data_IF_508038138123
#
_entry.id   IF_508038138123
#
_cell.length_a   1.000
_cell.length_b   1.000
_cell.length_c   1.000
_cell.angle_alpha   90.00
_cell.angle_beta   90.00
_cell.angle_gamma   90.00
#
_symmetry.space_group_name_H-M   'P 1'
#
loop_
_entity.id
_entity.type
_entity.pdbx_description
1 polymer ?
#
# COMPACT_ATOMS: atom_id res chain seq x y z
N UNK A 1 -36.33 29.61 45.90
CA UNK A 1 -37.53 29.10 44.90
C UNK A 1 -36.05 28.95 43.53
N UNK A 2 -36.35 27.77 43.26
CA UNK A 2 -35.39 27.67 41.54
C UNK A 2 -36.21 26.46 41.34
N UNK A 3 -36.87 26.69 40.23
CA UNK A 3 -37.23 25.14 39.64
C UNK A 3 -36.81 24.47 38.51
N UNK A 4 -36.45 23.57 38.41
CA UNK A 4 -35.69 22.85 37.07
C UNK A 4 -36.47 22.62 35.85
N UNK A 5 -35.57 23.07 34.82
CA UNK A 5 -36.47 23.04 33.03
C UNK A 5 -35.20 21.96 32.24
N UNK A 6 -35.92 20.94 32.05
CA UNK A 6 -35.60 19.97 31.53
C UNK A 6 -35.56 20.24 29.93
N UNK A 7 -34.30 19.40 28.81
CA UNK A 7 -34.53 19.02 27.63
C UNK A 7 -34.55 19.93 26.38
N UNK A 8 -33.78 19.96 25.50
CA UNK A 8 -33.17 18.94 24.67
C UNK A 8 -31.92 18.96 24.08
N UNK A 9 -31.41 17.53 23.78
CA UNK A 9 -29.74 17.69 23.39
C UNK A 9 -30.67 16.91 22.11
N UNK A 10 -30.09 17.42 20.93
CA UNK A 10 -30.61 17.01 19.65
C UNK A 10 -29.53 16.29 18.66
N UNK A 11 -29.13 15.03 19.09
CA UNK A 11 -27.92 14.34 18.58
C UNK A 11 -28.38 14.56 17.22
N UNK A 12 -27.49 14.72 16.38
CA UNK A 12 -27.72 14.35 14.66
C UNK A 12 -26.22 13.11 14.72
N UNK A 13 -26.54 11.59 15.19
CA UNK A 13 -25.52 11.16 14.48
C UNK A 13 -25.81 10.78 13.45
N UNK A 14 -25.31 10.73 12.42
CA UNK A 14 -25.83 9.83 10.98
C UNK A 14 -24.38 9.05 11.01
N UNK A 15 -24.73 7.30 12.19
CA UNK A 15 -23.85 6.76 11.82
C UNK A 15 -24.09 5.81 10.93
N UNK A 16 -23.31 5.79 9.98
CA UNK A 16 -23.06 4.64 8.65
C UNK A 16 -21.70 4.41 8.73
N UNK A 17 -21.52 3.13 10.03
CA UNK A 17 -20.43 2.15 9.55
C UNK A 17 -21.43 0.75 9.44
N UNK A 18 -21.05 0.49 8.10
CA UNK A 18 -21.19 -1.17 7.55
C UNK A 18 -19.93 -1.76 8.07
N UNK A 19 -19.79 -2.74 8.54
CA UNK A 19 -19.47 -3.77 8.99
C UNK A 19 -18.24 -3.92 7.48
N UNK A 20 -17.31 -3.34 7.05
CA UNK A 20 -16.54 -4.67 5.94
C UNK A 20 -14.55 -4.57 6.83
N UNK A 21 -14.60 -5.54 6.78
CA UNK A 21 -13.02 -5.85 7.30
C UNK A 21 -11.62 -5.18 6.14
N UNK A 22 -10.70 -4.71 6.51
CA UNK A 22 -9.78 -4.67 5.54
C UNK A 22 -9.72 -5.40 4.67
N UNK A 23 -9.11 -4.31 3.67
CA UNK A 23 -9.16 -4.94 2.21
C UNK A 23 -7.78 -3.94 1.44
N UNK A 24 -7.14 -4.45 1.29
CA UNK A 24 -5.77 -4.18 0.39
C UNK A 24 -6.08 -4.39 -0.87
N UNK A 25 -5.88 -3.62 -1.88
CA UNK A 25 -6.04 -3.37 -3.40
C UNK A 25 -6.67 -4.15 -4.35
N UNK A 26 -7.25 -4.15 -4.58
CA UNK A 26 -8.00 -4.70 -6.32
C UNK A 26 -9.18 -4.08 -6.72
N UNK A 27 -9.08 -2.47 -6.61
CA UNK A 27 -10.11 -2.38 -7.77
C UNK A 27 -9.55 -0.76 -8.71
N UNK A 28 -9.82 -1.13 -10.36
CA UNK A 28 -9.85 -0.31 -11.19
C UNK A 28 -10.67 0.37 -11.07
N UNK A 29 -9.83 1.85 -10.42
CA UNK A 29 -10.84 2.79 -11.04
C UNK A 29 -10.61 3.88 -11.85
N UNK A 30 -11.08 3.01 -12.88
CA UNK A 30 -11.37 3.67 -14.28
C UNK A 30 -12.93 4.81 -14.00
N UNK A 31 -12.21 6.10 -14.07
CA UNK A 31 -13.77 7.10 -14.29
C UNK A 31 -13.41 7.15 -16.18
N UNK A 32 -13.69 6.13 -16.32
CA UNK A 32 -14.41 6.53 -17.57
C UNK A 32 -15.91 6.76 -17.86
N UNK A 33 -16.80 7.96 -17.69
CA UNK A 33 -17.74 7.92 -17.63
C UNK A 33 -18.03 8.04 -19.31
N UNK A 34 -18.39 6.17 -19.53
CA UNK A 34 -18.91 5.73 -20.40
C UNK A 34 -20.08 5.48 -20.17
N UNK A 35 -21.66 5.06 -20.62
CA UNK A 35 -22.65 5.73 -19.86
C UNK A 35 -23.52 4.58 -19.10
N UNK A 36 -23.97 5.16 -18.36
CA UNK A 36 -25.23 4.13 -17.41
C UNK A 36 -24.53 3.33 -16.35
N UNK A 37 -24.35 3.74 -15.11
CA UNK A 37 -24.77 3.12 -14.32
C UNK A 37 -25.88 4.29 -12.92
N UNK A 38 -26.84 4.23 -13.57
CA UNK A 38 -28.29 4.68 -12.44
C UNK A 38 -28.66 3.56 -11.50
N UNK A 39 -28.18 2.90 -10.30
CA UNK A 39 -29.07 3.02 -8.88
C UNK A 39 -28.60 2.48 -8.03
N UNK A 40 -29.03 3.03 -6.58
CA UNK A 40 -28.64 3.34 -5.32
C UNK A 40 -27.21 4.06 -4.75
N UNK A 41 -26.91 4.96 -5.27
CA UNK A 41 -26.03 6.32 -4.37
C UNK A 41 -26.63 6.66 -3.78
N UNK A 42 -26.82 7.37 -2.50
CA UNK A 42 -27.29 8.44 -2.03
C UNK A 42 -27.00 9.92 -2.48
N UNK A 43 -28.14 10.70 -2.40
CA UNK A 43 -27.75 11.93 -3.78
C UNK A 43 -26.55 13.07 -2.76
N UNK A 44 -26.08 13.03 -1.29
CA UNK A 44 -25.02 13.30 -1.53
C UNK A 44 -23.28 12.85 -1.75
N UNK A 45 -23.63 11.51 -2.15
CA UNK A 45 -22.57 10.77 -3.56
C UNK A 45 -22.50 11.27 -4.24
N UNK A 46 -23.51 11.33 -5.13
CA UNK A 46 -23.83 11.58 -6.62
C UNK A 46 -23.53 13.34 -6.41
N UNK A 47 -23.65 14.49 -5.53
CA UNK A 47 -23.20 15.44 -5.40
C UNK A 47 -21.92 16.18 -5.08
N UNK A 48 -21.38 14.89 -4.38
CA UNK A 48 -19.61 14.90 -4.10
C UNK A 48 -18.70 14.58 -5.47
N UNK A 49 -19.34 13.27 -6.43
CA UNK A 49 -18.44 12.81 -7.49
C UNK A 49 -18.99 14.29 -8.61
N UNK A 50 -20.10 14.51 -8.36
CA UNK A 50 -20.33 15.80 -9.69
C UNK A 50 -19.52 17.12 -9.25
N UNK A 51 -18.77 16.99 -8.01
CA UNK A 51 -18.47 18.57 -7.71
C UNK A 51 -16.66 18.41 -7.76
N UNK A 52 -16.62 16.72 -7.75
CA UNK A 52 -14.96 16.16 -7.80
C UNK A 52 -14.50 16.53 -9.50
N UNK A 53 -15.70 15.82 -10.24
CA UNK A 53 -15.91 15.92 -11.73
C UNK A 53 -15.16 17.04 -12.05
N UNK A 54 -15.86 18.29 -11.61
CA UNK A 54 -15.84 19.73 -11.78
C UNK A 54 -14.09 20.40 -11.22
N UNK A 55 -14.09 20.00 -10.39
CA UNK A 55 -12.95 20.54 -9.39
C UNK A 55 -11.37 19.69 -9.69
N UNK A 56 -11.39 18.46 -10.10
CA UNK A 56 -10.57 17.78 -10.68
C UNK A 56 -9.82 18.09 -11.61
N UNK A 57 -8.91 18.88 -12.30
CA UNK A 57 -8.24 19.18 -13.12
C UNK A 57 -6.73 18.80 -13.34
N UNK A 58 -6.54 18.41 -14.10
CA UNK A 58 -4.81 17.89 -14.54
C UNK A 58 -3.71 19.11 -14.68
N UNK A 59 -2.48 19.19 -14.47
CA UNK A 59 -2.25 19.95 -14.19
C UNK A 59 -1.70 21.05 -15.83
N UNK A 60 -1.50 22.33 -15.83
CA UNK A 60 -0.97 22.37 -16.93
C UNK A 60 -0.02 21.38 -18.04
N UNK A 61 -0.33 21.31 -19.05
CA UNK A 61 0.64 20.22 -19.69
C UNK A 61 2.35 20.83 -19.91
N UNK A 62 2.92 22.05 -19.73
CA UNK A 62 4.29 22.27 -19.62
C UNK A 62 4.55 21.70 -17.91
N UNK A 63 3.40 21.78 -17.17
CA UNK A 63 4.39 21.06 -15.70
C UNK A 63 3.29 19.57 -15.93
N UNK A 64 3.05 18.90 -16.48
CA UNK A 64 3.00 17.06 -16.70
C UNK A 64 4.08 16.91 -16.50
N UNK A 65 4.31 16.09 -15.64
CA UNK A 65 5.22 14.53 -15.84
C UNK A 65 4.97 13.99 -16.97
N UNK A 66 6.00 13.79 -18.25
CA UNK A 66 5.97 13.04 -19.32
C UNK A 66 7.05 11.66 -19.33
N UNK A 67 8.09 12.08 -18.08
CA UNK A 67 8.71 10.27 -17.85
C UNK A 67 9.08 10.15 -16.20
N UNK A 68 8.30 9.43 -16.07
CA UNK A 68 8.51 8.47 -14.94
C UNK A 68 8.53 7.46 -14.33
N UNK A 69 9.35 7.31 -13.84
CA UNK A 69 10.43 6.20 -13.17
C UNK A 69 9.99 5.09 -11.77
N UNK A 70 9.38 4.11 -11.91
CA UNK A 70 8.72 3.33 -11.21
C UNK A 70 9.56 2.28 -10.50
N UNK A 71 9.57 2.11 -8.86
CA UNK A 71 10.60 1.23 -8.21
C UNK A 71 10.43 0.83 -6.92
N UNK A 72 11.15 -0.80 -6.55
CA UNK A 72 11.42 -1.30 -6.89
C UNK A 72 10.66 -2.49 -6.77
N UNK A 73 9.45 -2.87 -5.68
CA UNK A 73 9.17 -4.09 -5.71
C UNK A 73 8.05 -4.50 -6.74
N UNK A 74 8.05 -5.78 -6.91
CA UNK A 74 7.36 -6.45 -8.31
C UNK A 74 7.50 -7.88 -7.80
N UNK A 75 6.07 -8.26 -8.46
CA UNK A 75 5.84 -10.00 -8.04
C UNK A 75 4.24 -10.02 -8.60
N UNK A 76 3.99 -11.36 -8.80
CA UNK A 76 2.73 -12.01 -9.35
C UNK A 76 2.36 -12.52 -8.30
N UNK A 77 1.22 -12.04 -7.77
CA UNK A 77 0.21 -12.58 -7.04
C UNK A 77 -0.79 -13.84 -7.32
N UNK A 78 -1.15 -14.94 -7.10
CA UNK A 78 -1.40 -15.97 -7.42
C UNK A 78 -2.64 -16.30 -6.61
N UNK A 79 -3.75 -16.03 -6.80
CA UNK A 79 -5.20 -15.76 -6.15
C UNK A 79 -6.18 -17.54 -6.28
N UNK A 80 -6.22 -18.03 -4.93
CA UNK A 80 -6.66 -19.52 -5.35
C UNK A 80 -7.64 -19.60 -3.90
N UNK A 81 -8.37 -20.35 -3.80
CA UNK A 81 -9.06 -21.01 -2.36
C UNK A 81 -8.00 -21.84 -1.65
N UNK A 82 -8.09 -21.46 -0.33
CA UNK A 82 -6.74 -21.95 -0.15
C UNK A 82 -7.64 -23.74 0.43
N UNK A 83 -8.30 -24.07 0.93
CA UNK A 83 -8.97 -24.94 0.79
C UNK A 83 -8.69 -25.95 -0.44
N UNK A 84 -8.84 -25.77 -1.67
CA UNK A 84 -8.31 -26.41 -2.88
C UNK A 84 -6.69 -26.70 -2.81
N UNK A 85 -6.41 -25.43 -2.72
CA UNK A 85 -4.65 -26.01 -2.69
C UNK A 85 -4.04 -26.75 -1.70
N UNK A 86 -4.54 -26.86 -0.91
CA UNK A 86 -4.38 -27.55 0.32
C UNK A 86 -4.63 -29.09 0.63
N UNK A 87 -6.00 -29.40 -0.12
CA UNK A 87 -6.65 -30.90 -0.70
C UNK A 87 -5.34 -31.27 -1.87
N UNK A 88 -5.29 -30.69 -2.60
CA UNK A 88 -4.22 -30.50 -3.63
C UNK A 88 -2.82 -30.75 -3.48
N UNK A 89 -2.56 -30.52 -2.19
CA UNK A 89 -0.88 -30.99 -1.41
C UNK A 89 -1.71 -32.32 -0.51
N UNK A 90 -2.30 -32.71 -0.29
CA UNK A 90 -2.60 -33.88 0.34
C UNK A 90 -2.82 -35.07 -0.63
N UNK A 91 -1.69 -35.86 -0.55
CA UNK A 91 -1.92 -37.09 -1.42
C UNK A 91 -2.53 -38.65 -0.77
N UNK A 92 -3.02 -38.14 0.41
CA UNK A 92 -3.90 -39.26 1.39
C UNK A 92 -5.27 -38.55 1.96
N UNK A 93 -6.30 -39.38 1.36
CA UNK A 93 -7.64 -38.47 1.26
C UNK A 93 -8.74 -38.55 2.69
N UNK A 94 -7.43 -38.89 4.03
CA UNK A 94 -8.03 -39.21 5.10
C UNK A 94 -7.92 -37.59 5.68
N UNK A 95 -8.80 -36.93 5.72
CA UNK A 95 -9.02 -35.34 5.96
C UNK A 95 -8.80 -35.25 7.49
N UNK A 96 -7.00 -35.31 7.96
CA UNK A 96 -6.84 -35.22 9.29
C UNK A 96 -7.40 -33.93 9.79
N UNK A 97 -8.02 -34.00 11.14
CA UNK A 97 -8.15 -32.44 12.04
C UNK A 97 -6.97 -32.07 12.24
N UNK A 98 -6.75 -30.96 11.71
CA UNK A 98 -5.44 -30.84 11.58
C UNK A 98 -5.26 -29.34 13.17
N UNK A 99 -4.11 -29.50 13.58
CA UNK A 99 -3.71 -28.69 14.63
C UNK A 99 -3.77 -27.21 13.85
N UNK A 100 -4.52 -26.72 14.91
CA UNK A 100 -4.35 -24.92 14.96
C UNK A 100 -3.02 -24.25 15.52
N UNK A 101 -2.07 -24.88 14.35
CA UNK A 101 -0.74 -23.81 15.14
C UNK A 101 -0.55 -22.71 14.38
N UNK A 102 -0.13 -21.34 14.73
CA UNK A 102 0.39 -20.59 14.07
C UNK A 102 1.86 -20.67 14.04
N UNK A 103 2.56 -20.72 13.16
CA UNK A 103 3.65 -20.94 12.90
C UNK A 103 4.29 -19.62 12.15
N UNK A 104 5.48 -18.70 13.13
CA UNK A 104 5.82 -17.72 12.47
C UNK A 104 6.38 -17.00 11.21
N UNK A 105 6.98 -18.39 10.53
CA UNK A 105 7.30 -18.83 9.51
C UNK A 105 7.43 -20.52 9.25
N UNK A 106 7.23 -20.67 7.79
CA UNK A 106 6.82 -21.86 7.23
C UNK A 106 7.93 -23.00 6.38
N UNK A 107 8.03 -23.83 7.01
CA UNK A 107 9.30 -24.59 6.61
C UNK A 107 9.00 -25.74 5.67
N UNK A 108 7.91 -26.11 5.84
CA UNK A 108 7.00 -27.22 5.21
C UNK A 108 5.42 -27.54 4.68
N UNK A 109 5.61 -28.37 4.06
CA UNK A 109 4.09 -28.13 3.76
C UNK A 109 3.03 -28.38 4.99
N UNK A 110 3.39 -28.80 6.06
CA UNK A 110 3.15 -28.96 7.25
C UNK A 110 2.68 -28.38 8.07
N UNK A 111 3.68 -26.72 8.08
CA UNK A 111 3.39 -25.88 8.67
C UNK A 111 2.32 -24.95 8.23
N UNK A 112 2.78 -24.92 6.57
CA UNK A 112 1.72 -24.17 5.74
C UNK A 112 0.11 -24.57 6.22
N UNK A 113 0.15 -25.99 6.39
CA UNK A 113 -1.56 -26.82 6.16
C UNK A 113 -1.99 -26.11 7.90
N UNK A 114 -1.25 -26.32 8.59
CA UNK A 114 -1.28 -26.26 10.35
C UNK A 114 -1.50 -24.37 10.40
N UNK A 115 -0.88 -23.53 9.72
CA UNK A 115 -1.28 -22.05 9.64
C UNK A 115 -2.26 -21.84 9.22
N UNK A 116 -2.63 -22.21 8.02
CA UNK A 116 -3.52 -21.76 7.44
C UNK A 116 -4.91 -22.22 8.08
N UNK A 117 -4.80 -23.56 8.97
CA UNK A 117 -6.11 -24.02 9.25
C UNK A 117 -6.28 -23.15 10.63
N UNK A 118 -5.11 -22.51 11.20
CA UNK A 118 -5.27 -21.56 12.18
C UNK A 118 -6.09 -20.01 11.73
N UNK A 119 -5.49 -19.74 10.33
CA UNK A 119 -6.41 -18.54 10.18
C UNK A 119 -7.74 -18.86 9.64
N UNK A 120 -7.88 -19.73 9.03
CA UNK A 120 -9.56 -20.43 8.14
C UNK A 120 -10.02 -20.55 9.78
N UNK A 121 -9.99 -20.50 10.85
CA UNK A 121 -10.12 -21.08 11.67
C UNK A 121 -11.19 -19.82 12.65
N UNK A 122 -10.16 -18.98 12.71
CA UNK A 122 -10.41 -17.48 13.48
C UNK A 122 -10.99 -17.01 12.55
N UNK A 123 -10.87 -17.05 11.13
CA UNK A 123 -11.50 -15.55 10.39
C UNK A 123 -10.58 -14.78 10.55
N UNK A 124 -9.38 -14.93 10.16
CA UNK A 124 -8.31 -13.70 10.39
C UNK A 124 -7.02 -13.65 8.88
N UNK A 125 -6.92 -12.36 8.55
CA UNK A 125 -5.94 -12.74 7.95
C UNK A 125 -4.62 -12.75 8.51
N UNK A 126 -3.36 -13.60 7.34
CA UNK A 126 -2.33 -13.78 7.71
C UNK A 126 -1.23 -13.57 6.42
N UNK A 127 -0.17 -13.58 7.25
CA UNK A 127 1.40 -13.40 5.64
C UNK A 127 2.32 -14.17 6.44
N UNK A 128 2.84 -15.19 6.05
CA UNK A 128 4.22 -15.77 6.35
C UNK A 128 5.21 -15.90 5.13
N UNK A 129 6.56 -15.93 5.37
CA UNK A 129 7.63 -16.29 4.83
C UNK A 129 7.75 -17.89 4.90
N UNK A 130 7.87 -18.34 3.76
CA UNK A 130 8.76 -19.94 3.81
C UNK A 130 9.62 -19.84 3.56
N UNK A 131 10.68 -20.07 4.55
CA UNK A 131 12.12 -20.15 4.17
C UNK A 131 12.50 -21.53 3.46
N UNK A 132 12.10 -22.38 3.16
CA UNK A 132 12.37 -23.79 2.27
C UNK A 132 12.17 -23.09 0.63
N UNK A 133 12.64 -22.97 -0.10
CA UNK A 133 12.42 -22.34 -1.94
C UNK A 133 12.18 -23.48 -2.29
N UNK A 134 12.67 -24.71 -2.05
CA UNK A 134 12.48 -26.11 -2.81
C UNK A 134 10.80 -26.28 -2.59
N UNK A 135 10.58 -26.52 -1.08
CA UNK A 135 9.02 -26.87 -0.94
C UNK A 135 7.88 -25.73 -1.69
N UNK A 136 8.40 -24.79 -1.26
CA UNK A 136 7.64 -22.83 -2.56
C UNK A 136 7.56 -23.71 -3.70
N UNK A 137 8.86 -23.94 -4.12
CA UNK A 137 8.05 -24.23 -5.97
C UNK A 137 7.58 -25.58 -6.10
N UNK A 138 7.74 -26.64 -4.99
CA UNK A 138 6.51 -27.68 -4.94
C UNK A 138 5.11 -27.31 -4.87
N UNK A 139 4.99 -26.37 -4.02
CA UNK A 139 3.65 -25.70 -3.69
C UNK A 139 3.12 -24.64 -4.95
N UNK A 140 3.80 -24.20 -5.16
CA UNK A 140 3.36 -23.24 -6.45
C UNK A 140 3.57 -23.91 -7.41
N UNK A 141 4.00 -25.64 -8.06
CA UNK A 141 3.58 -25.96 -9.09
C UNK A 141 2.19 -26.71 -8.77
N UNK A 142 1.60 -26.97 -7.99
CA UNK A 142 0.27 -27.85 -7.31
C UNK A 142 -0.67 -26.48 -7.76
N UNK A 143 -0.25 -25.18 -6.85
CA UNK A 143 -1.18 -24.02 -6.84
C UNK A 143 -1.95 -23.68 -8.61
N UNK A 144 -0.70 -24.04 -9.46
CA UNK A 144 -0.66 -23.56 -10.92
C UNK A 144 -1.68 -24.95 -11.35
N UNK A 145 -1.81 -25.77 -11.13
CA UNK A 145 -2.96 -27.09 -11.39
C UNK A 145 -4.21 -27.32 -10.87
N UNK A 146 -4.73 -25.34 -9.81
CA UNK A 146 -6.32 -25.54 -9.12
C UNK A 146 -6.64 -24.97 -9.76
N UNK A 147 -7.73 -25.02 -9.77
CA UNK A 147 -8.95 -24.77 -10.83
C UNK A 147 -9.24 -23.66 -10.17
N UNK A 148 -9.67 -22.52 -10.93
CA UNK A 148 -9.92 -20.79 -10.76
C UNK A 148 -8.80 -20.35 -10.20
N UNK A 149 -7.20 -20.92 -10.04
CA UNK A 149 -6.10 -20.19 -9.90
C UNK A 149 -6.03 -18.59 -10.39
N UNK A 150 -6.26 -17.78 -10.12
CA UNK A 150 -6.01 -16.37 -10.89
C UNK A 150 -4.56 -15.76 -10.79
N UNK A 151 -4.35 -14.60 -11.61
CA UNK A 151 -2.85 -13.92 -11.36
C UNK A 151 -2.89 -12.74 -11.81
N UNK A 152 -2.51 -11.85 -10.55
CA UNK A 152 -2.71 -10.62 -10.65
C UNK A 152 -0.90 -9.85 -10.51
N UNK A 153 -0.84 -8.37 -11.60
CA UNK A 153 0.09 -7.48 -10.71
C UNK A 153 0.38 -7.68 -9.49
N UNK A 154 0.99 -7.88 -9.03
CA UNK A 154 2.25 -7.68 -7.39
C UNK A 154 2.64 -6.97 -7.13
N UNK A 155 2.88 -5.92 -5.84
CA UNK A 155 3.87 -5.18 -5.69
C UNK A 155 3.39 -3.48 -5.86
N UNK A 156 3.97 -2.76 -4.47
CA UNK A 156 3.36 -0.98 -4.72
C UNK A 156 3.91 -0.30 -6.19
N UNK A 157 5.25 -0.95 -6.22
CA UNK A 157 5.84 -0.03 -7.47
C UNK A 157 5.29 -0.75 -8.67
N UNK A 158 4.89 -1.93 -9.00
CA UNK A 158 4.26 -2.66 -10.05
C UNK A 158 3.04 -1.94 -10.28
N UNK A 159 2.37 -1.88 -9.04
CA UNK A 159 0.55 -1.80 -9.20
C UNK A 159 1.11 0.03 -9.61
N UNK A 160 1.51 0.59 -9.35
CA UNK A 160 1.72 2.28 -9.29
C UNK A 160 2.05 2.49 -10.81
N UNK A 161 3.04 1.99 -11.39
CA UNK A 161 3.64 1.89 -12.42
C UNK A 161 2.06 1.44 -13.46
N UNK A 162 1.71 0.56 -13.49
CA UNK A 162 0.50 -0.18 -14.01
C UNK A 162 -0.68 1.74 -14.17
N UNK A 163 -0.98 2.28 -12.83
CA UNK A 163 -1.80 2.96 -13.05
C UNK A 163 -1.21 4.33 -13.59
N UNK A 164 -0.13 4.28 -13.58
CA UNK A 164 0.48 5.36 -14.27
C UNK A 164 0.67 5.87 -15.60
N UNK A 165 1.10 4.22 -16.22
CA UNK A 165 0.89 4.03 -17.38
C UNK A 165 -0.39 4.33 -18.17
N UNK A 166 -1.52 3.62 -17.36
CA UNK A 166 -2.77 4.09 -17.89
C UNK A 166 -3.62 5.32 -18.02
N UNK A 167 -2.86 6.52 -17.62
CA UNK A 167 -2.68 7.57 -17.06
C UNK A 167 -1.74 8.65 -17.74
N UNK A 168 -1.00 8.29 -18.14
CA UNK A 168 -0.09 9.27 -18.78
C UNK A 168 -0.13 10.00 -19.91
N UNK A 169 0.34 10.89 -20.05
CA UNK A 169 -0.10 11.66 -21.55
C UNK A 169 -0.21 11.27 -22.72
N UNK A 170 -0.86 11.75 -23.80
CA UNK A 170 0.27 11.24 -25.15
C UNK A 170 1.71 11.37 -25.76
N UNK A 171 2.42 10.30 -25.88
CA UNK A 171 3.47 10.79 -25.64
C UNK A 171 5.02 10.67 -24.65
N UNK A 172 3.87 10.76 -23.39
CA UNK A 172 5.05 10.07 -22.04
C UNK A 172 5.32 9.33 -22.08
N UNK A 173 5.94 8.65 -21.26
CA UNK A 173 6.46 7.20 -21.00
C UNK A 173 6.83 6.92 -19.31
N UNK A 174 6.16 5.71 -19.07
CA UNK A 174 6.83 5.04 -17.62
C UNK A 174 7.76 3.76 -17.76
N UNK A 175 8.53 3.65 -16.35
CA UNK A 175 9.86 2.92 -16.64
C UNK A 175 9.49 2.63 -15.09
N UNK A 176 9.43 0.71 -15.27
CA UNK A 176 9.59 0.21 -14.08
C UNK A 176 10.82 -0.77 -14.32
N UNK A 177 11.76 -0.18 -13.10
CA UNK A 177 12.42 -1.22 -12.21
C UNK A 177 12.56 -1.42 -11.26
N UNK A 178 12.06 -3.30 -11.05
CA UNK A 178 11.64 -4.22 -10.46
C UNK A 178 12.35 -5.75 -10.92
N UNK A 179 11.77 -6.72 -10.15
CA UNK A 179 12.32 -8.26 -10.41
C UNK A 179 11.18 -8.42 -11.41
N UNK A 180 11.34 -8.84 -12.90
CA UNK A 180 10.32 -9.12 -13.94
C UNK A 180 10.80 -10.21 -14.07
N UNK A 181 9.73 -11.32 -14.05
CA UNK A 181 10.43 -12.58 -14.72
C UNK A 181 8.88 -12.82 -15.81
N UNK A 182 9.09 -14.07 -16.18
CA UNK A 182 8.23 -14.54 -17.74
C UNK A 182 6.79 -14.49 -17.34
N UNK A 183 6.38 -14.51 -16.11
CA UNK A 183 4.81 -14.50 -16.12
C UNK A 183 4.32 -12.83 -15.72
N UNK A 184 5.46 -12.37 -14.80
CA UNK A 184 4.91 -11.02 -14.55
C UNK A 184 4.87 -9.92 -16.01
N UNK A 185 5.91 -10.28 -16.55
CA UNK A 185 6.29 -9.07 -17.85
C UNK A 185 4.70 -9.07 -18.96
N UNK A 186 3.90 -10.34 -19.35
CA UNK A 186 3.18 -9.91 -19.85
C UNK A 186 1.91 -9.51 -19.07
N UNK A 187 2.03 -9.57 -18.14
CA UNK A 187 0.98 -9.22 -17.31
C UNK A 187 0.94 -7.31 -16.88
N UNK A 188 1.82 -7.00 -17.16
CA UNK A 188 2.60 -4.86 -16.95
C UNK A 188 2.13 -4.72 -18.37
N UNK A 189 1.21 -3.41 -18.14
CA UNK A 189 1.13 -2.79 -19.14
C UNK A 189 1.92 -2.70 -20.41
N UNK A 190 1.16 -2.74 -21.90
CA UNK A 190 2.05 -2.41 -22.43
C UNK A 190 2.97 -1.30 -22.84
N UNK A 191 2.69 -0.64 -22.43
CA UNK A 191 3.28 0.99 -22.32
C UNK A 191 4.46 0.49 -21.45
N UNK A 192 4.77 -0.13 -20.61
CA UNK A 192 5.53 0.04 -19.64
C UNK A 192 6.63 -0.22 -19.72
N UNK A 193 7.86 0.61 -19.93
CA UNK A 193 9.35 0.36 -19.89
C UNK A 193 9.87 -0.61 -19.49
N UNK A 194 10.36 -1.73 -19.09
CA UNK A 194 11.08 -2.61 -18.69
C UNK A 194 12.34 -2.78 -18.89
N UNK A 195 13.32 -1.90 -18.35
CA UNK A 195 15.15 -1.95 -18.46
C UNK A 195 15.41 -3.76 -18.52
N UNK A 196 16.36 -3.77 -19.54
CA UNK A 196 17.20 -5.34 -19.57
C UNK A 196 17.56 -5.90 -18.34
N UNK A 197 18.02 -4.59 -17.16
CA UNK A 197 18.67 -5.42 -16.38
C UNK A 197 17.21 -5.37 -15.24
N UNK A 198 15.92 -5.40 -15.28
CA UNK A 198 15.33 -5.40 -14.37
C UNK A 198 14.57 -7.22 -15.11
N UNK A 199 15.00 -7.77 -16.03
CA UNK A 199 14.46 -9.44 -16.48
C UNK A 199 15.27 -10.27 -15.10
N UNK A 200 14.51 -10.96 -14.49
CA UNK A 200 14.93 -12.01 -14.10
C UNK A 200 14.15 -13.35 -14.59
N UNK A 201 15.22 -14.62 -14.23
CA UNK A 201 14.57 -16.02 -14.85
C UNK A 201 13.21 -16.69 -14.25
N UNK A 202 13.43 -16.37 -13.01
CA UNK A 202 11.80 -16.60 -12.07
C UNK A 202 11.26 -15.82 -11.72
N UNK A 203 9.77 -15.10 -11.62
CA UNK A 203 8.92 -14.63 -10.83
C UNK A 203 9.00 -14.70 -9.26
N UNK A 204 8.92 -13.52 -8.83
CA UNK A 204 8.93 -13.63 -6.76
C UNK A 204 7.25 -13.58 -7.04
N UNK A 205 6.54 -15.19 -6.69
CA UNK A 205 5.05 -15.08 -6.65
C UNK A 205 4.57 -15.53 -4.98
N UNK A 206 3.77 -14.22 -4.50
CA UNK A 206 2.60 -14.48 -3.24
C UNK A 206 1.86 -15.41 -3.53
N UNK A 207 1.50 -16.51 -2.80
CA UNK A 207 0.23 -17.25 -2.86
C UNK A 207 -0.72 -16.81 -1.87
N UNK A 208 -1.63 -16.29 -2.54
CA UNK A 208 -2.55 -15.68 -1.59
C UNK A 208 -3.98 -16.76 -1.66
N UNK A 209 -4.31 -17.47 -0.29
CA UNK A 209 -5.46 -18.45 0.04
C UNK A 209 -6.27 -17.73 0.54
N UNK A 210 -7.10 -17.76 0.05
CA UNK A 210 -8.93 -17.19 -0.07
C UNK A 210 -10.17 -18.16 0.60
N UNK A 211 -10.22 -17.65 1.78
CA UNK A 211 -11.66 -18.28 2.23
C UNK A 211 -12.91 -17.42 2.74
N UNK A 212 -14.09 -18.11 2.27
CA UNK A 212 -15.26 -17.57 2.28
C UNK A 212 -16.14 -17.70 3.87
N UNK A 213 -16.81 -16.43 4.01
CA UNK A 213 -17.68 -16.46 5.40
C UNK A 213 -18.17 -17.59 5.38
N UNK A 214 -18.44 -18.40 6.13
CA UNK A 214 -19.21 -20.15 6.23
C UNK A 214 -18.47 -20.91 5.57
N UNK A 215 -17.43 -20.82 4.99
CA UNK A 215 -16.76 -21.92 4.46
C UNK A 215 -16.46 -22.73 5.05
N UNK A 216 -16.40 -24.18 5.13
CA UNK A 216 -16.46 -25.47 5.39
C UNK A 216 -15.12 -26.34 5.22
N UNK A 217 -14.28 -26.69 6.35
CA UNK A 217 -13.08 -26.99 5.22
C UNK A 217 -12.45 -27.72 6.94
N UNK A 218 -11.95 -28.44 7.26
CA UNK A 218 -10.78 -29.47 8.41
C UNK A 218 -11.67 -29.72 9.48
N UNK A 219 -13.05 -29.88 9.06
CA UNK A 219 -13.94 -29.89 10.64
C UNK A 219 -14.29 -28.34 11.17
N UNK A 220 -13.79 -27.75 10.39
CA UNK A 220 -14.34 -25.84 10.57
C UNK A 220 -14.65 -25.26 9.63
N UNK A 221 -15.22 -23.85 10.47
CA UNK A 221 -16.34 -23.09 9.75
C UNK A 221 -15.50 -22.20 10.02
N UNK A 222 -14.82 -21.21 8.50
CA UNK A 222 -14.41 -19.70 8.36
C UNK A 222 -15.87 -18.59 9.17
N UNK A 223 -15.47 -18.14 10.61
CA UNK A 223 -16.47 -17.06 10.82
C UNK A 223 -16.42 -15.62 9.46
N UNK A 224 -15.91 -14.92 9.50
CA UNK A 224 -15.46 -13.94 8.24
C UNK A 224 -14.64 -14.62 6.59
N UNK A 225 -14.69 -14.09 5.90
CA UNK A 225 -13.86 -14.43 4.47
C UNK A 225 -12.71 -13.28 4.70
N UNK A 226 -11.83 -14.21 4.31
CA UNK A 226 -10.79 -13.21 4.59
C UNK A 226 -9.14 -14.43 3.95
N UNK A 227 -8.11 -14.24 3.66
CA UNK A 227 -7.44 -14.44 2.75
C UNK A 227 -5.80 -14.88 3.85
N UNK A 228 -5.32 -15.65 3.51
CA UNK A 228 -3.61 -15.99 3.92
C UNK A 228 -2.69 -16.21 3.10
N UNK A 229 -1.80 -15.52 3.52
CA UNK A 229 -0.51 -15.40 2.30
C UNK A 229 1.19 -15.57 2.30
N UNK A 230 1.60 -16.52 1.47
CA UNK A 230 2.52 -16.86 1.85
C UNK A 230 3.80 -16.62 0.70
N UNK A 231 5.05 -16.32 0.76
CA UNK A 231 6.07 -16.38 -0.34
C UNK A 231 7.14 -16.56 -0.08
N UNK A 232 7.84 -17.10 -0.65
CA UNK A 232 10.08 -16.89 -0.52
C UNK A 232 10.32 -16.07 -1.53
N UNK A 233 9.98 -14.59 -1.45
CA UNK A 233 10.07 -14.06 -2.11
C UNK A 233 11.77 -13.19 -1.26
N UNK A 234 12.78 -13.31 -2.34
CA UNK A 234 14.33 -13.09 -2.16
C UNK A 234 14.42 -11.89 -3.05
N UNK A 235 14.05 -11.58 -4.06
CA UNK A 235 14.63 -10.58 -4.60
C UNK A 235 14.00 -8.97 -3.81
N UNK A 236 12.66 -9.08 -3.39
CA UNK A 236 11.97 -7.80 -2.96
C UNK A 236 12.29 -7.69 -1.60
N UNK A 237 12.59 -8.79 -0.79
CA UNK A 237 12.98 -8.88 0.80
C UNK A 237 14.88 -7.90 0.77
N UNK A 238 15.52 -8.23 -0.15
CA UNK A 238 16.50 -7.78 -0.32
C UNK A 238 16.63 -6.43 -0.87
N UNK A 239 15.37 -5.84 -1.81
CA UNK A 239 15.37 -5.02 -2.90
C UNK A 239 16.52 -4.69 -3.96
N UNK A 240 16.75 -5.92 -4.28
CA UNK A 240 17.92 -6.61 -5.07
C UNK A 240 17.93 -5.79 -6.61
N UNK A 241 16.57 -5.05 -7.00
CA UNK A 241 16.51 -3.95 -8.14
C UNK A 241 16.88 -2.75 -7.69
N UNK A 242 17.22 -2.05 -6.71
CA UNK A 242 17.39 -1.12 -6.44
C UNK A 242 18.51 -0.77 -7.46
N UNK A 243 19.89 -0.90 -7.09
CA UNK A 243 20.92 -0.58 -8.30
C UNK A 243 20.62 -0.46 -9.55
N UNK A 244 19.96 -1.30 -9.87
CA UNK A 244 19.84 -1.44 -11.26
C UNK A 244 18.54 -0.82 -11.95
N UNK A 245 17.84 0.08 -10.76
CA UNK A 245 16.76 0.97 -10.67
C UNK A 245 17.19 2.37 -11.49
N UNK A 246 18.34 2.41 -10.18
CA UNK A 246 19.08 3.60 -9.95
C UNK A 246 19.92 3.98 -11.70
N UNK A 247 20.65 2.59 -11.49
CA UNK A 247 21.82 2.55 -12.72
C UNK A 247 20.71 3.25 -14.14
N UNK A 248 19.77 2.46 -14.38
CA UNK A 248 18.72 2.89 -15.45
C UNK A 248 18.24 4.55 -15.71
N UNK A 249 17.97 5.12 -14.85
CA UNK A 249 17.45 6.50 -14.80
C UNK A 249 18.61 7.39 -15.31
N UNK A 250 19.56 7.20 -15.91
CA UNK A 250 20.50 8.10 -16.47
C UNK A 250 20.26 7.89 -18.38
N UNK A 251 19.77 6.86 -18.88
CA UNK A 251 18.94 6.89 -20.18
C UNK A 251 18.10 7.00 -20.34
N UNK A 252 17.08 6.83 -18.95
CA UNK A 252 15.62 7.06 -18.91
C UNK A 252 15.26 8.68 -18.92
N UNK A 253 16.35 9.28 -17.84
CA UNK A 253 15.86 10.73 -17.85
C UNK A 253 14.66 11.09 -17.14
N UNK A 254 14.11 10.52 -16.42
CA UNK A 254 12.92 10.92 -15.52
C UNK A 254 12.71 12.26 -15.20
N UNK A 255 11.49 12.78 -15.04
CA UNK A 255 11.12 13.89 -14.90
C UNK A 255 10.43 13.71 -13.20
N UNK A 256 9.68 12.54 -12.72
CA UNK A 256 9.77 12.00 -11.54
C UNK A 256 10.07 10.34 -11.20
N UNK A 257 10.47 10.56 -9.94
CA UNK A 257 11.19 8.88 -9.23
C UNK A 257 9.90 8.97 -8.42
N UNK A 258 9.71 7.47 -8.29
CA UNK A 258 8.17 6.98 -7.40
C UNK A 258 9.51 5.71 -7.08
N UNK A 259 9.25 5.86 -5.48
CA UNK A 259 10.03 4.45 -5.03
C UNK A 259 9.23 3.90 -3.67
N UNK A 260 9.28 2.26 -3.52
CA UNK A 260 8.25 1.47 -2.85
C UNK A 260 9.12 0.30 -2.65
N UNK A 261 8.62 -0.65 -1.58
CA UNK A 261 8.93 -1.78 -1.25
C UNK A 261 10.43 -2.01 -0.05
N UNK A 262 10.73 -0.90 0.52
CA UNK A 262 11.56 -0.29 1.57
C UNK A 262 10.79 -1.40 2.87
N UNK A 263 9.27 -1.56 3.31
CA UNK A 263 8.23 -2.63 4.14
C UNK A 263 9.48 -3.80 4.06
N UNK A 264 9.69 -4.31 2.67
CA UNK A 264 10.08 -6.19 2.61
C UNK A 264 11.83 -6.31 3.46
N UNK A 265 12.56 -4.80 3.77
CA UNK A 265 13.63 -4.91 4.03
C UNK A 265 13.33 -5.41 5.45
N UNK A 266 11.93 -5.64 6.22
CA UNK A 266 11.62 -5.91 7.63
C UNK A 266 11.99 -7.34 8.03
N UNK A 267 11.62 -8.14 6.82
CA UNK A 267 12.37 -9.56 6.91
C UNK A 267 13.24 -9.97 6.80
N UNK A 268 14.47 -9.28 6.97
CA UNK A 268 15.56 -9.74 6.90
C UNK A 268 16.05 -8.90 8.23
N UNK A 269 17.08 -9.66 8.61
CA UNK A 269 18.12 -9.69 10.15
C UNK A 269 18.67 -7.88 10.25
N UNK A 270 18.64 -7.66 11.65
CA UNK A 270 18.95 -6.19 11.76
C UNK A 270 19.89 -5.12 11.21
N UNK A 271 21.04 -6.36 11.09
CA UNK A 271 22.35 -5.75 10.47
C UNK A 271 22.63 -5.86 9.09
N UNK A 272 21.48 -6.31 8.18
CA UNK A 272 21.41 -6.31 6.95
C UNK A 272 20.34 -4.81 6.17
N UNK A 273 19.45 -5.18 7.28
CA UNK A 273 18.74 -3.88 6.46
C UNK A 273 19.25 -2.22 6.91
N UNK A 274 19.17 -2.41 8.11
CA UNK A 274 20.29 -1.39 8.66
C UNK A 274 21.65 -0.73 7.47
N UNK A 275 22.31 -1.43 7.05
CA UNK A 275 23.40 -1.67 6.23
C UNK A 275 22.40 -1.58 4.53
N UNK A 276 21.73 -2.25 4.22
CA UNK A 276 20.93 -1.91 3.38
C UNK A 276 20.24 -0.63 3.05
N UNK A 277 19.52 -0.11 4.16
CA UNK A 277 18.79 1.28 4.14
C UNK A 277 20.03 2.79 3.80
N UNK A 278 21.47 2.62 4.66
CA UNK A 278 22.59 3.22 4.26
C UNK A 278 22.81 3.08 3.15
N UNK A 279 23.32 1.67 2.29
CA UNK A 279 23.41 1.77 0.94
C UNK A 279 22.38 2.64 0.19
N UNK A 280 20.87 2.55 0.25
CA UNK A 280 20.21 3.07 -0.56
C UNK A 280 19.90 4.70 -0.09
N UNK A 281 20.34 4.89 0.74
CA UNK A 281 20.48 6.72 1.36
C UNK A 281 21.57 7.00 0.36
N UNK A 282 22.59 6.43 -0.05
CA UNK A 282 23.80 6.87 -0.49
C UNK A 282 23.51 6.71 -1.95
N UNK A 283 22.93 6.24 -2.39
CA UNK A 283 22.62 5.98 -3.99
C UNK A 283 21.26 7.04 -4.22
N UNK A 284 20.57 7.73 -3.23
CA UNK A 284 19.70 8.50 -3.54
C UNK A 284 20.25 10.19 -3.52
N UNK A 285 21.73 10.11 -2.53
CA UNK A 285 22.08 11.12 -2.61
C UNK A 285 22.76 11.88 -4.28
N UNK A 286 23.35 10.59 -4.90
CA UNK A 286 24.10 11.01 -5.85
C UNK A 286 22.59 11.66 -7.31
N UNK A 287 21.59 10.78 -6.84
CA UNK A 287 20.19 11.96 -7.85
C UNK A 287 20.12 13.18 -7.68
N UNK A 288 19.83 13.68 -9.01
CA UNK A 288 19.58 14.89 -9.04
C UNK A 288 18.69 16.23 -8.38
N UNK A 289 18.91 17.03 -7.67
CA UNK A 289 17.49 17.59 -6.97
C UNK A 289 16.88 18.40 -7.55
N UNK A 290 17.23 18.44 -8.85
CA UNK A 290 15.77 18.84 -9.76
C UNK A 290 14.50 18.15 -9.84
N UNK A 291 14.63 16.79 -10.04
CA UNK A 291 14.24 15.76 -9.74
C UNK A 291 12.82 14.98 -8.77
N UNK A 292 12.06 15.68 -8.54
CA UNK A 292 11.08 15.29 -7.32
C UNK A 292 10.70 13.65 -7.36
N UNK A 293 11.54 13.13 -6.42
CA UNK A 293 10.89 11.72 -5.73
C UNK A 293 10.06 11.83 -4.63
N UNK A 294 9.28 10.41 -5.19
CA UNK A 294 8.40 10.32 -4.24
C UNK A 294 8.40 8.81 -3.54
N UNK A 295 8.33 8.55 -2.02
CA UNK A 295 8.35 7.37 -1.12
C UNK A 295 7.56 6.86 -1.05
N UNK A 296 6.27 5.95 -1.30
CA UNK A 296 4.78 5.36 -1.26
C UNK A 296 5.75 3.93 0.53
N UNK A 297 4.90 4.43 1.45
CA UNK A 297 5.53 3.30 2.42
C UNK A 297 4.01 2.43 2.29
N UNK A 298 4.70 1.66 3.21
CA UNK A 298 3.03 0.11 3.28
C UNK A 298 3.72 -0.90 4.19
N UNK A 299 2.84 -1.23 4.75
CA UNK A 299 2.86 -2.34 6.40
C UNK A 299 4.22 -2.82 6.59
N UNK A 300 4.16 -1.23 7.45
CA UNK A 300 5.31 -1.24 8.14
C UNK A 300 5.07 -1.61 9.22
N UNK A 301 5.49 -3.07 10.24
CA UNK A 301 5.65 -3.53 11.48
C UNK A 301 6.77 -2.81 12.50
N UNK A 302 8.24 -3.31 12.27
CA UNK A 302 9.00 -3.40 12.33
C UNK A 302 9.66 -1.74 13.15
N UNK A 303 9.30 -1.08 14.30
CA UNK A 303 9.74 0.24 14.41
C UNK A 303 10.57 1.01 14.60
N UNK A 304 12.01 -0.08 14.40
CA UNK A 304 13.43 -0.11 14.56
C UNK A 304 13.80 0.71 12.93
N UNK A 305 13.44 -0.72 12.30
CA UNK A 305 13.30 -0.45 10.59
C UNK A 305 13.29 0.86 10.09
N UNK A 306 11.36 0.89 10.83
CA UNK A 306 10.33 2.06 10.01
C UNK A 306 11.57 3.25 11.02
N UNK A 307 11.99 3.69 11.76
CA UNK A 307 12.87 4.83 12.71
C UNK A 307 14.09 4.91 11.66
N UNK A 308 14.84 3.84 11.06
CA UNK A 308 16.09 3.76 10.21
C UNK A 308 15.66 4.79 9.16
N UNK A 309 14.81 3.70 8.02
CA UNK A 309 14.01 4.55 6.97
C UNK A 309 13.93 6.12 7.17
N UNK A 310 12.84 6.51 8.30
CA UNK A 310 12.50 7.66 8.53
C UNK A 310 13.65 8.72 8.50
N UNK A 311 14.61 8.01 9.03
CA UNK A 311 15.99 8.96 9.30
C UNK A 311 16.58 9.09 8.45
N UNK A 312 17.34 8.62 7.46
CA UNK A 312 18.31 8.21 6.41
C UNK A 312 17.31 8.47 5.27
N UNK A 313 16.24 8.13 5.18
CA UNK A 313 15.79 8.02 3.53
C UNK A 313 14.81 9.91 3.39
N UNK A 314 13.97 10.04 4.25
CA UNK A 314 12.76 10.78 4.38
C UNK A 314 13.36 12.72 4.16
N UNK A 315 14.66 12.59 4.58
CA UNK A 315 15.44 14.01 4.31
C UNK A 315 15.65 14.16 2.23
N UNK A 316 16.01 12.93 2.07
CA UNK A 316 16.45 12.49 0.51
C UNK A 316 15.14 12.49 -0.14
N UNK A 317 14.23 12.87 0.49
CA UNK A 317 12.65 12.52 -1.10
C UNK A 317 11.86 13.71 -0.87
N UNK A 318 11.34 14.17 -1.40
CA UNK A 318 10.36 15.05 -2.04
C UNK A 318 9.24 14.95 -1.23
N UNK A 319 8.89 14.08 -1.01
CA UNK A 319 7.06 13.88 -1.02
C UNK A 319 7.21 12.41 -0.60
N UNK A 320 6.54 11.74 0.87
CA UNK A 320 5.82 10.59 1.16
C UNK A 320 4.43 10.32 0.92
N UNK A 321 4.19 9.16 0.76
CA UNK A 321 2.90 8.61 1.09
C UNK A 321 2.72 7.42 1.98
N UNK A 322 1.79 7.50 2.66
CA UNK A 322 1.29 6.69 3.66
C UNK A 322 -0.15 6.00 3.75
N UNK A 323 -0.53 5.05 5.06
CA UNK A 323 -1.82 5.30 5.37
C UNK A 323 -2.01 5.24 6.96
N UNK A 324 -3.15 4.52 7.50
CA UNK A 324 -3.43 4.95 8.76
C UNK A 324 -2.10 4.11 9.50
N UNK A 325 -1.89 2.80 9.15
CA UNK A 325 -0.62 1.83 9.84
C UNK A 325 0.32 2.65 10.10
N UNK A 326 1.25 2.48 8.97
CA UNK A 326 2.41 3.64 8.88
C UNK A 326 1.98 5.09 9.50
N UNK A 327 1.08 5.37 9.41
CA UNK A 327 1.12 7.02 10.30
C UNK A 327 1.31 6.84 11.66
N UNK A 328 0.24 5.80 12.31
CA UNK A 328 0.57 5.63 13.49
C UNK A 328 1.82 4.43 14.36
N UNK A 329 2.15 4.15 13.41
CA UNK A 329 3.57 3.20 13.70
C UNK A 329 4.52 4.66 13.69
N UNK A 330 4.67 6.04 12.65
CA UNK A 330 5.83 6.64 12.71
C UNK A 330 5.69 7.80 13.93
N UNK A 331 4.25 7.92 14.06
CA UNK A 331 4.10 8.76 15.05
C UNK A 331 4.30 8.19 16.58
N UNK A 332 4.18 6.89 16.89
CA UNK A 332 4.63 5.76 18.08
C UNK A 332 5.87 6.35 17.92
N UNK A 333 6.55 5.44 17.05
CA UNK A 333 8.41 5.37 17.17
C UNK A 333 9.20 6.58 17.35
N UNK A 334 8.43 7.71 16.96
CA UNK A 334 9.15 9.15 17.00
C UNK A 334 8.31 10.37 17.67
N UNK A 335 7.17 9.28 18.62
CA UNK A 335 6.76 10.25 20.02
C UNK A 335 6.09 11.77 19.36
N UNK A 336 5.24 11.28 18.48
CA UNK A 336 4.11 12.71 18.10
C UNK A 336 3.07 12.67 18.88
N UNK A 337 1.95 13.73 18.35
CA UNK A 337 1.16 13.73 19.13
C UNK A 337 -0.10 12.53 18.66
N UNK A 338 -1.02 12.36 19.67
CA UNK A 338 -2.03 11.48 20.08
C UNK A 338 -1.26 10.75 19.91
N UNK A 339 0.00 9.83 19.89
CA UNK A 339 0.20 8.35 20.08
C UNK A 339 -0.32 7.66 20.88
N UNK A 340 0.07 7.86 21.93
CA UNK A 340 -0.44 7.25 23.10
C UNK A 340 -2.09 6.50 23.35
N UNK A 341 -2.50 7.30 22.64
CA UNK A 341 -4.26 6.17 22.71
C UNK A 341 -4.01 4.96 21.14
N UNK A 342 -3.93 4.04 21.61
CA UNK A 342 -3.84 2.83 21.08
C UNK A 342 -5.05 2.96 20.16
N UNK A 343 -5.67 3.64 18.96
CA UNK A 343 -6.56 4.02 18.17
C UNK A 343 -6.38 2.82 17.30
N UNK A 344 -7.38 1.40 17.18
CA UNK A 344 -7.51 0.62 16.26
C UNK A 344 -8.42 1.16 14.75
N UNK A 345 -7.76 1.66 13.87
CA UNK A 345 -8.23 1.78 12.40
C UNK A 345 -8.39 3.55 12.37
N UNK A 346 -8.86 4.16 11.16
CA UNK A 346 -8.71 5.19 10.51
C UNK A 346 -8.86 6.44 11.82
N UNK A 347 -7.82 6.99 11.99
CA UNK A 347 -8.12 8.54 12.48
C UNK A 347 -8.49 9.31 12.48
N UNK A 348 -9.47 10.09 13.25
CA UNK A 348 -10.57 11.64 12.77
C UNK A 348 -9.62 12.30 11.95
N UNK A 349 -10.40 13.20 11.30
CA UNK A 349 -9.36 13.73 10.21
C UNK A 349 -8.28 15.04 10.91
N UNK A 350 -9.39 15.93 12.26
CA UNK A 350 -7.82 16.52 13.10
C UNK A 350 -7.43 16.16 13.50
N UNK A 351 -6.98 14.41 14.28
CA UNK A 351 -6.11 13.69 14.58
C UNK A 351 -5.08 13.66 13.52
N UNK A 352 -5.68 12.98 12.10
CA UNK A 352 -5.05 12.67 11.24
C UNK A 352 -3.82 13.83 10.91
N UNK A 353 -5.07 15.51 10.48
CA UNK A 353 -4.19 16.29 10.15
C UNK A 353 -3.04 17.26 11.51
N UNK A 354 -3.16 16.57 12.81
CA UNK A 354 -2.24 17.09 14.01
C UNK A 354 -0.75 16.14 13.30
N UNK A 355 -0.80 15.11 13.51
CA UNK A 355 0.24 13.69 12.93
C UNK A 355 0.78 14.11 12.00
N UNK A 356 0.12 14.41 10.87
CA UNK A 356 0.79 14.38 9.04
C UNK A 356 1.06 16.19 9.32
N UNK A 357 0.78 17.01 9.87
CA UNK A 357 1.61 18.21 10.02
C UNK A 357 2.96 18.23 10.82
N UNK A 358 2.63 17.40 12.17
CA UNK A 358 3.60 17.46 13.03
C UNK A 358 4.73 16.58 12.42
N UNK A 359 4.40 15.33 11.51
CA UNK A 359 5.52 14.56 10.94
C UNK A 359 6.32 15.32 9.58
N UNK A 360 5.14 16.19 9.04
CA UNK A 360 6.28 16.84 7.70
C UNK A 360 7.32 17.53 8.39
N UNK A 361 6.46 18.94 9.89
CA UNK A 361 7.68 19.55 10.32
C UNK A 361 8.81 19.09 10.91
N UNK A 362 8.85 17.74 11.50
CA UNK A 362 9.63 17.00 12.13
C UNK A 362 10.77 16.71 10.90
N UNK A 363 10.07 15.62 10.07
CA UNK A 363 11.24 15.12 9.07
C UNK A 363 11.48 15.82 7.96
N UNK A 364 11.08 17.30 7.49
CA UNK A 364 11.80 18.34 6.98
C UNK A 364 12.49 19.45 7.25
N UNK A 365 12.90 18.85 8.57
CA UNK A 365 13.60 19.61 9.70
C UNK A 365 15.34 19.98 9.68
N UNK A 366 15.60 18.52 9.27
CA UNK A 366 17.48 18.61 8.95
C UNK A 366 17.35 19.66 7.94
N UNK A 367 18.72 19.46 8.18
CA UNK A 367 19.45 20.96 7.21
C UNK A 367 19.28 20.59 6.01
N UNK A 368 19.41 20.66 4.41
CA UNK A 368 19.25 19.90 3.29
C UNK A 368 18.06 18.51 3.31
N UNK A 369 17.15 18.69 4.03
CA UNK A 369 15.97 17.90 4.07
C UNK A 369 15.28 18.13 2.61
N UNK A 370 14.68 17.62 1.66
CA UNK A 370 13.96 18.05 0.65
C UNK A 370 12.57 17.87 1.01
N UNK A 371 12.09 16.91 1.83
CA UNK A 371 10.87 16.63 2.54
C UNK A 371 10.18 18.07 2.23
N UNK A 372 9.05 17.95 1.56
CA UNK A 372 8.08 18.99 1.42
C UNK A 372 6.46 18.12 0.79
N UNK A 373 6.30 17.15 1.00
CA UNK A 373 5.00 16.92 0.67
C UNK A 373 5.10 15.73 1.42
N UNK A 374 3.56 15.24 1.94
CA UNK A 374 3.27 14.29 2.80
C UNK A 374 1.58 14.13 1.82
N UNK A 375 1.12 12.61 1.18
CA UNK A 375 -0.05 12.34 0.56
C UNK A 375 -0.67 10.71 1.93
N UNK A 376 -1.40 11.19 3.37
CA UNK A 376 -2.23 10.52 3.90
C UNK A 376 -3.40 9.99 2.83
N UNK A 377 -3.37 8.73 3.12
CA UNK A 377 -4.24 7.82 2.35
C UNK A 377 -5.00 7.25 2.86
N UNK A 378 -6.47 7.13 3.58
CA UNK A 378 -7.29 6.18 4.26
C UNK A 378 -8.77 5.61 4.19
N UNK A 379 -9.48 4.46 4.07
CA UNK A 379 -10.82 4.62 3.55
C UNK A 379 -11.99 5.33 3.52
N UNK A 380 -11.89 6.11 4.12
CA UNK A 380 -12.85 7.60 4.57
C UNK A 380 -12.50 8.77 3.90
N UNK A 381 -11.39 9.08 3.92
CA UNK A 381 -10.55 10.17 3.33
C UNK A 381 -9.47 10.43 3.00
N UNK A 382 -8.47 11.51 2.62
CA UNK A 382 -7.06 11.73 2.06
C UNK A 382 -6.65 12.98 2.84
N UNK A 383 -5.69 13.20 3.22
CA UNK A 383 -4.82 14.47 3.58
C UNK A 383 -3.52 14.73 2.75
N UNK A 384 -3.57 16.24 1.84
CA UNK A 384 -2.61 15.94 0.96
C UNK A 384 -1.41 17.14 2.08
N UNK A 385 -0.41 17.24 2.66
CA UNK A 385 0.40 18.37 3.28
C UNK A 385 1.63 18.52 2.31
N UNK A 386 1.43 20.12 2.47
CA UNK A 386 2.83 20.77 1.59
C UNK A 386 3.30 21.95 2.54
N UNK A 387 4.50 22.22 2.34
CA UNK A 387 5.26 23.33 3.07
C UNK A 387 4.99 24.31 2.04
N UNK A 388 4.66 25.91 3.07
CA UNK A 388 4.50 26.77 1.88
C UNK A 388 5.69 27.09 1.04
N UNK A 389 6.66 26.40 1.39
CA UNK A 389 8.25 26.87 0.82
C UNK A 389 8.38 25.72 -0.78
N UNK A 390 7.08 25.05 -0.65
CA UNK A 390 7.47 23.63 -1.52
C UNK A 390 7.07 24.29 -3.03
N UNK A 391 7.89 23.60 -3.88
CA UNK A 391 7.52 23.68 -5.26
C UNK A 391 6.51 22.97 -5.67
N UNK A 392 5.59 22.72 -5.01
CA UNK A 392 4.23 22.13 -5.64
C UNK A 392 3.21 22.67 -5.54
N UNK A 393 2.35 23.25 -6.85
CA UNK A 393 1.12 24.07 -6.78
C UNK A 393 0.04 23.52 -5.31
N UNK A 394 -0.08 24.47 -4.92
CA UNK A 394 -1.17 24.40 -4.09
C UNK A 394 -2.82 23.60 -4.35
N UNK A 395 -2.74 22.27 -4.02
CA UNK A 395 -3.89 21.24 -4.64
C UNK A 395 -5.34 22.17 -4.54
N UNK A 396 -5.65 22.08 -5.93
CA UNK A 396 -7.34 22.50 -5.81
C UNK A 396 -7.77 22.28 -4.68
N UNK A 397 -7.77 22.74 -3.22
CA UNK A 397 -8.92 22.41 -2.56
C UNK A 397 -10.22 21.81 -2.57
N UNK A 398 -10.16 20.70 -2.25
CA UNK A 398 -11.57 20.04 -1.49
C UNK A 398 -11.64 20.11 -0.23
N UNK A 399 -11.43 21.16 0.33
CA UNK A 399 -11.78 21.24 1.78
C UNK A 399 -13.70 20.56 1.89
N UNK A 400 -13.49 19.92 3.05
CA UNK A 400 -14.71 19.65 3.49
C UNK A 400 -15.02 20.27 4.27
N UNK A 401 -15.70 21.64 4.55
CA UNK A 401 -15.81 22.48 5.76
C UNK A 401 -16.58 21.76 6.27
N UNK A 402 -16.75 21.48 7.39
CA UNK A 402 -17.92 21.76 8.33
C UNK A 402 -17.01 22.01 9.51
N UNK A 403 -16.87 23.31 9.97
CA UNK A 403 -17.37 23.83 11.66
C UNK A 403 -18.35 24.75 11.69
N UNK A 404 -18.93 25.18 12.42
CA UNK A 404 -19.90 26.02 12.70
C UNK A 404 -19.48 27.56 12.48
N UNK A 405 -18.31 28.41 13.09
CA UNK A 405 -18.11 29.32 13.39
C UNK A 405 -16.88 29.95 12.54
N UNK A 406 -17.32 30.33 10.96
CA UNK A 406 -17.04 31.54 10.39
C UNK A 406 -17.88 32.59 10.41
N UNK A 407 -17.82 33.24 10.89
CA UNK A 407 -18.10 34.64 11.29
C UNK A 407 -17.31 35.79 9.99
N UNK A 408 -17.58 35.96 8.79
CA UNK A 408 -17.44 36.85 7.78
C UNK A 408 -17.21 38.35 8.84
N UNK A 409 -15.58 39.11 8.71
CA UNK A 409 -15.86 40.26 8.95
C UNK A 409 -16.02 41.16 7.65
N UNK A 410 -17.23 41.09 7.25
CA UNK A 410 -17.83 42.48 6.39
C UNK A 410 -19.70 42.17 6.46
N UNK A 411 -20.01 42.99 7.38
CA UNK A 411 -20.98 43.85 7.49
C UNK A 411 -21.71 44.59 8.68
N UNK A 412 -21.73 45.74 8.96
CA UNK A 412 -22.69 46.28 9.88
C UNK A 412 -24.19 46.01 9.43
#
# INVERSE_FOLDING_TARGET
MGVAACTYFTLAIVGISALFAYYNWNFETIVEFSGSFVNNESPSRIKVAESWSKLILQPQEEHRFKRIAVGVNGNVDIILKGSKLINALDSNASFPVYHLVDHPSLRNVKDLKETFAFHHAKGAGGERYMENGEEFRKILKAARTVDGTEYYIGGNAALMAQKLASLIPVGGEVAIGAPVGPKLKPLLHPLLQVPSSSFVDEDEYHIILEFSKGESWGGRVAPIASRFIFSHDVSNSHMSAFEPFIASLKDFKPDLIVISGLHLLESQERSYWKKRISDISELLRTLSSNIPIHVELASMANEDCTKEIATQIFPLVDSIGLNEQELWLLCRVDGGPHCSSHLSGPPSIPVANDIVGWMLKKYSSPRGSRLTRIHFHTLPFHVVAILTTSRWEKPSLVSYCRHPYCIHPSMR
#
